data_IF_892071541947
#
_entry.id   IF_892071541947
#
_cell.length_a   1.000
_cell.length_b   1.000
_cell.length_c   1.000
_cell.angle_alpha   90.00
_cell.angle_beta   90.00
_cell.angle_gamma   90.00
#
_symmetry.space_group_name_H-M   'P 1'
#
loop_
_entity.id
_entity.type
_entity.pdbx_description
1 polymer ?
#
# COMPACT_ATOMS: atom_id res chain seq x y z
N UNK A 1 -71.95 35.78 -9.78
CA UNK A 1 -71.05 35.26 -10.61
C UNK A 1 -70.01 35.72 -10.07
N UNK A 2 -69.29 34.49 -9.34
CA UNK A 2 -67.97 34.09 -8.40
C UNK A 2 -66.81 33.64 -9.70
N UNK A 3 -65.79 34.06 -10.15
CA UNK A 3 -64.60 33.66 -10.62
C UNK A 3 -63.37 32.42 -10.07
N UNK A 4 -63.51 31.49 -10.02
CA UNK A 4 -62.62 30.75 -9.25
C UNK A 4 -61.16 30.75 -10.27
N UNK A 5 -60.08 31.37 -9.75
CA UNK A 5 -58.90 30.73 -10.37
C UNK A 5 -58.18 29.93 -9.66
N UNK A 6 -57.97 29.38 -10.81
CA UNK A 6 -57.40 27.69 -10.47
C UNK A 6 -55.68 28.09 -10.35
N UNK A 7 -55.36 28.23 -8.71
CA UNK A 7 -53.69 27.88 -8.60
C UNK A 7 -53.18 26.75 -8.79
N UNK A 8 -52.39 26.39 -9.61
CA UNK A 8 -51.47 25.54 -10.39
C UNK A 8 -50.30 25.61 -9.51
N UNK A 9 -50.06 24.51 -8.60
CA UNK A 9 -48.44 24.20 -8.20
C UNK A 9 -47.82 23.78 -8.58
N UNK A 10 -47.06 24.57 -9.24
CA UNK A 10 -46.35 23.93 -9.84
C UNK A 10 -44.98 23.31 -8.87
N UNK A 11 -45.49 22.35 -9.19
CA UNK A 11 -43.94 20.74 -8.03
C UNK A 11 -42.80 20.96 -8.96
N UNK A 12 -41.83 21.96 -8.31
CA UNK A 12 -40.58 21.76 -9.31
C UNK A 12 -39.69 20.64 -8.57
N UNK A 13 -39.79 19.33 -9.40
CA UNK A 13 -39.02 18.69 -8.86
C UNK A 13 -37.19 19.16 -9.18
N UNK A 14 -36.84 19.65 -7.77
CA UNK A 14 -35.04 19.75 -7.95
C UNK A 14 -34.82 17.96 -7.80
N UNK A 15 -34.26 17.97 -9.38
CA UNK A 15 -33.54 16.84 -9.25
C UNK A 15 -32.20 17.13 -8.87
N UNK A 16 -31.80 16.39 -7.31
CA UNK A 16 -30.45 16.66 -6.92
C UNK A 16 -29.72 15.46 -7.89
N UNK A 17 -28.65 16.48 -8.24
CA UNK A 17 -27.90 16.05 -9.27
C UNK A 17 -26.82 15.99 -8.55
N UNK A 18 -26.63 14.67 -8.12
CA UNK A 18 -25.25 14.66 -6.92
C UNK A 18 -24.20 14.67 -8.32
N UNK A 19 -23.89 15.38 -8.18
CA UNK A 19 -22.54 15.36 -8.99
C UNK A 19 -21.68 15.01 -8.26
N UNK A 20 -21.53 13.66 -8.63
CA UNK A 20 -20.10 12.91 -8.02
C UNK A 20 -19.13 13.57 -9.05
N UNK A 21 -18.67 14.71 -8.16
CA UNK A 21 -17.36 15.39 -8.66
C UNK A 21 -16.07 13.99 -8.05
N UNK A 22 -15.53 13.99 -8.98
CA UNK A 22 -14.11 13.12 -9.14
C UNK A 22 -12.74 14.20 -9.22
N UNK A 23 -13.46 14.62 -7.02
CA UNK A 23 -12.26 15.26 -7.12
C UNK A 23 -10.83 14.65 -7.27
N UNK A 24 -10.11 15.07 -8.47
CA UNK A 24 -8.81 14.63 -8.51
C UNK A 24 -8.32 14.87 -7.11
N UNK A 25 -7.74 13.65 -6.17
CA UNK A 25 -7.08 14.02 -5.18
C UNK A 25 -6.00 14.31 -5.30
N UNK A 26 -5.54 15.15 -4.50
CA UNK A 26 -4.62 16.22 -4.44
C UNK A 26 -3.36 15.65 -4.18
N UNK A 27 -2.48 15.41 -4.96
CA UNK A 27 -1.58 15.01 -4.56
C UNK A 27 -0.17 15.76 -4.15
N UNK A 28 0.34 15.77 -2.75
CA UNK A 28 1.43 16.82 -2.24
C UNK A 28 2.64 16.05 -2.21
N UNK A 29 3.65 16.72 -2.65
CA UNK A 29 4.98 16.39 -2.93
C UNK A 29 6.00 16.77 -2.05
N UNK A 30 5.99 17.52 -0.90
CA UNK A 30 6.22 17.73 0.13
C UNK A 30 5.77 17.79 1.68
N UNK A 31 6.63 17.89 2.16
CA UNK A 31 5.79 17.60 3.41
C UNK A 31 5.65 19.37 4.18
N UNK A 32 6.35 20.23 3.54
CA UNK A 32 5.70 21.56 3.76
C UNK A 32 4.37 21.69 3.18
N UNK A 33 4.25 21.25 1.69
CA UNK A 33 2.91 21.81 1.35
C UNK A 33 1.44 20.80 1.81
N UNK A 34 1.50 19.60 2.42
CA UNK A 34 0.85 18.95 3.02
C UNK A 34 0.17 19.45 4.18
N UNK A 35 1.55 20.37 5.16
CA UNK A 35 1.44 20.71 6.49
C UNK A 35 0.54 22.17 5.91
N UNK A 36 0.66 22.63 5.21
CA UNK A 36 0.20 23.91 4.65
C UNK A 36 -0.87 23.63 4.74
N UNK A 37 -1.38 22.79 3.96
CA UNK A 37 -2.96 22.22 3.69
C UNK A 37 -3.44 21.97 4.79
N UNK A 38 -2.87 21.16 5.87
CA UNK A 38 -3.71 20.67 6.72
C UNK A 38 -3.67 21.62 7.39
N UNK A 39 -3.13 22.56 7.60
CA UNK A 39 -3.21 23.90 8.57
C UNK A 39 -4.84 24.67 8.27
N UNK A 40 -4.58 24.63 7.01
CA UNK A 40 -6.02 25.10 5.93
C UNK A 40 -7.04 24.46 5.93
N UNK A 41 -7.17 23.43 7.03
CA UNK A 41 -8.23 22.70 6.78
C UNK A 41 -8.40 21.79 5.59
N UNK A 42 -7.42 21.51 4.88
CA UNK A 42 -8.09 20.52 4.08
C UNK A 42 -7.26 19.21 4.40
N UNK A 43 -8.12 17.94 3.48
CA UNK A 43 -7.65 16.53 4.31
C UNK A 43 -6.49 16.18 3.07
N UNK A 44 -5.39 15.42 3.61
CA UNK A 44 -4.22 15.06 3.21
C UNK A 44 -4.67 13.76 3.00
N UNK A 45 -5.16 13.38 1.72
CA UNK A 45 -5.03 11.79 1.00
C UNK A 45 -4.01 11.63 0.60
N UNK A 46 -3.16 11.92 -0.56
CA UNK A 46 -1.49 11.66 -1.12
C UNK A 46 -0.98 12.51 -1.02
N UNK A 47 0.36 11.84 -0.47
CA UNK A 47 1.18 12.07 -0.02
C UNK A 47 2.05 11.10 -1.09
N UNK A 48 3.36 12.33 -1.50
CA UNK A 48 4.43 11.22 -2.36
C UNK A 48 5.78 12.39 -1.97
N UNK A 49 6.54 11.33 -1.44
CA UNK A 49 8.04 11.87 -0.95
C UNK A 49 9.09 11.27 -1.40
N UNK A 50 8.60 10.99 -2.55
CA UNK A 50 9.90 10.10 -3.37
C UNK A 50 11.17 10.73 -3.60
N UNK A 51 12.40 10.01 -3.54
CA UNK A 51 13.84 11.01 -3.64
C UNK A 51 13.96 12.35 -2.87
N UNK A 52 13.79 12.24 -1.24
CA UNK A 52 13.46 13.24 -1.00
C UNK A 52 14.95 13.12 0.49
N UNK A 53 15.65 11.96 0.04
CA UNK A 53 16.67 11.55 0.96
C UNK A 53 16.34 11.36 2.36
N UNK A 54 15.23 11.03 2.56
CA UNK A 54 14.95 10.95 3.78
C UNK A 54 15.51 9.80 4.83
N UNK A 55 15.77 9.67 6.22
CA UNK A 55 16.49 8.28 6.16
C UNK A 55 15.91 8.27 7.57
N UNK A 56 14.96 8.92 7.95
CA UNK A 56 13.50 9.13 9.04
C UNK A 56 12.57 9.79 8.45
N UNK A 57 11.40 9.14 8.93
CA UNK A 57 10.09 9.51 7.99
C UNK A 57 9.40 10.61 9.21
N UNK A 58 8.91 11.49 8.74
CA UNK A 58 8.60 12.94 9.43
C UNK A 58 7.62 12.16 10.27
N UNK A 59 7.58 13.00 11.83
CA UNK A 59 6.92 12.75 12.72
C UNK A 59 5.21 13.45 12.28
N UNK A 60 5.28 14.15 11.45
CA UNK A 60 4.30 15.21 11.19
C UNK A 60 3.15 14.50 10.53
N UNK A 61 4.00 13.50 10.01
CA UNK A 61 2.97 12.44 8.81
C UNK A 61 1.65 11.57 9.85
N UNK A 62 1.97 11.50 10.83
CA UNK A 62 1.20 10.82 12.13
C UNK A 62 -0.01 12.15 11.99
N UNK A 63 -0.27 13.27 11.80
CA UNK A 63 -1.48 13.86 11.75
C UNK A 63 -1.76 13.88 10.52
N UNK A 64 -1.63 13.43 9.83
CA UNK A 64 -2.72 12.77 8.30
C UNK A 64 -3.42 11.68 8.37
N UNK A 65 -4.18 11.74 9.35
CA UNK A 65 -4.91 10.30 9.73
C UNK A 65 -6.06 9.83 8.69
N UNK A 66 -6.12 10.92 7.36
CA UNK A 66 -7.20 10.35 6.09
C UNK A 66 -6.02 10.22 5.91
N UNK A 67 -4.81 9.79 5.11
CA UNK A 67 -3.97 9.54 4.51
C UNK A 67 -4.46 7.90 3.71
N UNK A 68 -4.47 8.05 2.56
CA UNK A 68 -5.04 7.04 1.23
C UNK A 68 -3.78 6.29 0.73
N UNK A 69 -2.77 7.37 0.21
CA UNK A 69 -1.79 6.58 -0.75
C UNK A 69 -0.68 7.54 -0.13
N UNK A 70 0.82 6.70 0.58
CA UNK A 70 1.82 7.17 0.64
C UNK A 70 2.74 6.77 -0.09
N UNK A 71 3.97 7.16 -1.11
CA UNK A 71 4.66 6.88 -1.47
C UNK A 71 6.18 7.70 -0.72
N UNK A 72 7.31 6.63 -0.69
CA UNK A 72 8.35 6.84 -0.08
C UNK A 72 9.84 6.56 -0.86
N UNK A 73 9.57 6.17 -1.94
CA UNK A 73 10.55 5.23 -2.69
C UNK A 73 12.12 6.31 -3.20
N UNK A 74 12.43 5.88 -3.53
CA UNK A 74 14.23 6.28 -3.66
C UNK A 74 14.41 7.11 -2.65
N UNK A 75 13.91 6.42 -1.17
CA UNK A 75 15.18 7.31 0.00
C UNK A 75 16.10 6.37 0.65
N UNK A 76 15.94 6.57 1.81
CA UNK A 76 17.24 6.18 3.16
C UNK A 76 16.39 5.14 4.15
N UNK A 77 15.62 4.99 4.04
CA UNK A 77 14.64 4.53 5.82
C UNK A 77 14.98 3.40 5.47
N UNK A 78 15.37 3.38 6.95
CA UNK A 78 16.15 1.31 7.50
C UNK A 78 14.99 0.95 7.91
N UNK A 79 13.98 2.47 9.10
CA UNK A 79 12.74 1.21 9.74
C UNK A 79 11.34 2.58 9.10
N UNK A 80 10.32 1.58 9.71
CA UNK A 80 9.04 2.17 10.17
C UNK A 80 9.04 2.56 11.35
N UNK A 81 8.66 3.37 11.59
CA UNK A 81 8.14 4.25 13.40
C UNK A 81 6.87 3.49 13.95
N UNK A 82 7.17 2.72 14.93
CA UNK A 82 5.96 2.29 15.57
C UNK A 82 4.80 2.52 15.53
N UNK A 83 4.40 4.04 15.55
CA UNK A 83 3.27 5.29 15.34
C UNK A 83 2.77 4.71 13.59
N UNK A 84 3.79 4.74 12.70
CA UNK A 84 2.97 4.24 11.46
C UNK A 84 1.94 3.27 11.16
N UNK A 85 1.50 2.26 12.44
CA UNK A 85 0.69 1.36 12.26
C UNK A 85 -0.92 2.36 12.28
N UNK A 86 -0.78 3.25 13.05
CA UNK A 86 -1.62 4.34 13.35
C UNK A 86 -2.48 4.94 11.89
N UNK A 87 -1.78 4.49 10.74
CA UNK A 87 -2.30 5.09 9.22
C UNK A 87 -2.98 4.42 8.78
N UNK A 88 -4.35 4.15 9.57
CA UNK A 88 -5.59 2.86 9.31
C UNK A 88 -6.59 3.22 8.13
N UNK A 89 -6.37 4.65 7.46
CA UNK A 89 -6.80 4.62 6.31
C UNK A 89 -6.09 4.57 4.72
N UNK A 90 -4.59 3.84 5.47
CA UNK A 90 -3.52 3.88 4.41
C UNK A 90 -4.21 2.11 3.31
N UNK A 91 -4.29 2.44 2.24
CA UNK A 91 -4.99 1.70 0.97
C UNK A 91 -3.45 1.49 0.04
N UNK A 92 -2.55 2.46 -0.25
CA UNK A 92 -1.47 2.36 -1.04
C UNK A 92 -0.25 2.81 -0.33
N UNK A 93 0.34 1.64 0.22
CA UNK A 93 2.07 2.43 0.68
C UNK A 93 3.25 1.81 -0.06
N UNK A 94 3.77 2.39 -0.71
CA UNK A 94 5.43 2.34 -1.61
C UNK A 94 6.52 2.73 -0.52
N UNK A 95 7.42 1.94 -0.33
CA UNK A 95 8.49 2.07 0.02
C UNK A 95 9.80 1.58 -0.49
N UNK A 96 9.74 1.42 -2.46
CA UNK A 96 10.79 0.30 -2.58
C UNK A 96 12.44 1.60 -2.98
N UNK A 97 13.00 0.32 -2.99
CA UNK A 97 14.26 1.50 -3.15
C UNK A 97 15.21 2.27 -1.69
N UNK A 98 14.54 1.62 -0.79
CA UNK A 98 15.03 2.02 0.51
C UNK A 98 16.12 1.18 1.02
N UNK A 99 16.35 1.06 2.96
CA UNK A 99 17.10 0.52 3.39
C UNK A 99 16.70 -0.72 4.41
N UNK A 100 15.46 -1.14 4.31
CA UNK A 100 14.65 -1.96 4.98
C UNK A 100 15.57 -3.57 5.05
N UNK A 101 15.87 -3.76 5.97
CA UNK A 101 16.42 -5.07 5.97
C UNK A 101 15.75 -6.04 6.59
N UNK A 102 14.32 -5.67 7.12
CA UNK A 102 13.66 -6.60 7.31
C UNK A 102 12.08 -6.27 7.06
N UNK A 103 11.20 -7.24 6.94
CA UNK A 103 9.75 -6.74 6.87
C UNK A 103 9.35 -5.83 7.86
N UNK A 104 8.64 -4.66 7.31
CA UNK A 104 8.04 -3.96 8.78
C UNK A 104 7.04 -4.90 9.62
N UNK A 105 7.15 -4.66 10.61
CA UNK A 105 5.83 -5.94 11.27
C UNK A 105 4.87 -4.98 11.38
N UNK A 106 5.04 -3.50 11.45
CA UNK A 106 4.10 -2.33 12.29
C UNK A 106 2.76 -2.83 10.74
N UNK A 107 3.33 -2.75 9.83
CA UNK A 107 2.44 -2.71 8.52
C UNK A 107 1.23 -3.56 8.45
N UNK A 108 1.29 -4.42 9.53
CA UNK A 108 0.54 -5.39 9.78
C UNK A 108 -0.80 -5.15 10.45
N UNK A 109 -0.50 -3.77 11.04
CA UNK A 109 -1.82 -3.00 11.75
C UNK A 109 -2.96 -2.54 10.63
N UNK A 110 -2.46 -2.14 9.34
CA UNK A 110 -2.88 -1.64 8.31
C UNK A 110 -4.06 -2.55 7.48
N UNK A 111 -4.71 -2.82 8.19
CA UNK A 111 -5.80 -3.99 7.40
C UNK A 111 -6.46 -3.00 6.10
N UNK A 112 -6.64 -1.87 6.17
CA UNK A 112 -6.94 -1.31 4.68
C UNK A 112 -6.47 -1.28 3.57
N UNK A 113 -4.60 -1.96 3.90
CA UNK A 113 -3.94 -1.62 2.68
C UNK A 113 -4.68 -2.83 1.33
N UNK A 114 -3.95 -2.03 0.12
CA UNK A 114 -4.44 -3.12 -0.97
C UNK A 114 -3.47 -3.16 -1.83
N UNK A 115 -2.28 -2.41 -1.77
CA UNK A 115 -1.11 -2.58 -2.76
C UNK A 115 0.30 -2.32 -1.74
N UNK A 116 0.72 -2.80 -1.49
CA UNK A 116 1.83 -2.56 -0.55
C UNK A 116 3.18 -3.13 -1.22
N UNK A 117 4.23 -1.81 -1.72
CA UNK A 117 5.29 -2.10 -2.36
C UNK A 117 6.97 -1.66 -2.18
N UNK A 118 7.57 -2.93 -1.95
CA UNK A 118 8.60 -3.05 -0.90
C UNK A 118 9.58 -3.19 -1.59
N UNK A 119 9.75 -3.27 -2.64
CA UNK A 119 10.91 -3.93 -3.90
C UNK A 119 11.96 -3.01 -3.78
N UNK A 120 13.47 -3.96 -4.01
CA UNK A 120 14.94 -3.05 -4.27
C UNK A 120 15.02 -2.31 -2.58
N UNK A 121 14.83 -3.54 -1.94
CA UNK A 121 15.04 -3.24 -0.16
C UNK A 121 16.39 -4.52 0.31
N UNK A 122 16.34 -5.04 1.40
CA UNK A 122 17.35 -5.93 1.62
C UNK A 122 16.71 -6.89 2.98
N UNK A 123 14.80 -6.85 2.10
CA UNK A 123 14.18 -7.92 3.18
C UNK A 123 14.66 -9.17 3.01
N UNK A 124 14.44 -10.05 4.44
CA UNK A 124 15.22 -11.26 3.68
C UNK A 124 14.08 -12.47 4.28
N UNK A 125 12.86 -11.74 5.08
CA UNK A 125 11.16 -13.06 4.80
C UNK A 125 10.26 -12.33 5.09
N UNK A 126 9.15 -12.62 4.93
CA UNK A 126 7.97 -12.62 5.03
C UNK A 126 7.12 -12.96 6.34
N UNK A 127 6.55 -12.35 7.27
CA UNK A 127 6.42 -12.74 8.73
C UNK A 127 5.31 -13.46 8.47
N UNK A 128 5.15 -14.18 9.55
CA UNK A 128 4.42 -15.49 9.49
C UNK A 128 2.71 -14.92 9.55
N UNK A 129 3.10 -14.10 10.16
CA UNK A 129 1.41 -13.49 10.31
C UNK A 129 1.06 -12.27 8.97
N UNK A 130 1.58 -12.25 8.12
CA UNK A 130 1.12 -11.62 6.82
C UNK A 130 -0.43 -11.45 6.53
N UNK A 131 -0.70 -12.66 6.73
CA UNK A 131 -2.36 -12.91 6.21
C UNK A 131 -3.27 -11.88 7.22
N UNK A 132 -2.59 -11.25 8.41
CA UNK A 132 -3.60 -10.29 8.70
C UNK A 132 -4.12 -8.92 7.97
N UNK A 133 -3.23 -8.99 6.68
CA UNK A 133 -3.66 -7.75 5.84
C UNK A 133 -4.41 -8.59 4.68
N UNK A 134 -5.74 -8.70 5.06
CA UNK A 134 -6.98 -9.22 4.42
C UNK A 134 -7.73 -8.75 3.47
N UNK A 135 -6.80 -7.57 3.43
CA UNK A 135 -7.62 -6.69 2.06
C UNK A 135 -6.54 -6.55 0.71
N UNK A 136 -4.70 -7.20 1.07
CA UNK A 136 -4.06 -7.15 0.35
C UNK A 136 -4.24 -7.46 -1.05
N UNK A 137 -4.29 -6.67 -2.03
CA UNK A 137 -4.53 -7.26 -3.41
C UNK A 137 -2.83 -7.43 -4.24
N UNK A 138 -1.89 -6.77 -3.77
CA UNK A 138 -0.79 -6.64 -4.28
C UNK A 138 0.57 -6.41 -3.57
N UNK A 139 0.89 -7.38 -3.58
CA UNK A 139 2.95 -7.49 -2.95
C UNK A 139 3.81 -7.36 -3.30
N UNK A 140 4.58 -6.37 -3.54
CA UNK A 140 4.96 -6.17 -4.39
C UNK A 140 7.12 -6.22 -3.28
N UNK A 141 7.54 -7.54 -3.81
CA UNK A 141 8.65 -7.54 -2.96
C UNK A 141 10.20 -8.07 -4.32
N UNK A 142 10.22 -7.19 -5.03
CA UNK A 142 10.85 -7.56 -5.77
C UNK A 142 12.64 -7.32 -5.54
N UNK A 143 13.43 -7.77 -6.04
CA UNK A 143 14.85 -7.29 -5.67
C UNK A 143 15.00 -7.03 -4.08
N UNK A 144 15.18 -8.32 -3.33
CA UNK A 144 15.31 -8.35 -1.77
C UNK A 144 15.98 -9.48 -1.50
N UNK A 145 16.47 -9.63 -0.33
CA UNK A 145 17.29 -11.25 -0.16
C UNK A 145 16.00 -12.40 0.35
N UNK A 146 15.05 -11.89 0.04
CA UNK A 146 13.78 -13.45 0.54
C UNK A 146 14.35 -14.77 0.86
N UNK A 147 14.22 -15.22 1.96
CA UNK A 147 14.24 -16.89 2.03
C UNK A 147 14.03 -17.43 2.60
N UNK A 148 12.53 -16.37 3.70
CA UNK A 148 11.69 -17.01 4.29
C UNK A 148 10.12 -16.62 3.86
N UNK A 149 9.34 -17.78 3.27
CA UNK A 149 8.34 -17.74 2.99
C UNK A 149 7.31 -18.27 3.61
N UNK A 150 6.12 -17.60 4.49
CA UNK A 150 5.16 -18.61 5.14
C UNK A 150 4.07 -18.99 4.58
N UNK A 151 3.69 -20.08 4.72
CA UNK A 151 2.49 -20.87 4.34
C UNK A 151 1.16 -19.94 4.54
N UNK A 152 0.82 -19.20 5.43
CA UNK A 152 0.02 -17.97 5.89
C UNK A 152 -0.30 -17.33 4.55
N UNK A 153 0.62 -17.06 3.56
CA UNK A 153 0.26 -16.31 2.28
C UNK A 153 -0.93 -17.03 1.05
N UNK A 154 -1.07 -18.18 1.74
CA UNK A 154 -2.41 -19.05 1.02
C UNK A 154 -3.47 -18.48 1.65
N UNK A 155 -3.50 -18.10 2.88
CA UNK A 155 -4.82 -17.45 3.46
C UNK A 155 -5.04 -16.13 3.58
N UNK A 156 -4.40 -15.49 2.71
CA UNK A 156 -4.99 -13.91 2.15
C UNK A 156 -6.03 -13.63 1.03
N UNK A 157 -6.83 -13.73 1.58
CA UNK A 157 -8.33 -13.67 0.46
C UNK A 157 -8.16 -13.00 -0.73
N UNK A 158 -7.81 -11.98 -0.79
CA UNK A 158 -7.99 -11.09 -2.20
C UNK A 158 -6.80 -10.65 -2.60
N UNK A 159 -4.78 -11.72 -2.54
CA UNK A 159 -4.31 -11.67 -2.49
C UNK A 159 -4.23 -12.05 -4.46
N UNK A 160 -3.88 -11.00 -5.39
CA UNK A 160 -3.97 -11.85 -6.96
C UNK A 160 -2.25 -11.68 -7.35
N UNK A 161 -1.45 -10.80 -6.62
CA UNK A 161 -0.49 -10.79 -7.21
C UNK A 161 0.61 -10.51 -6.76
N UNK A 162 1.81 -11.32 -6.33
CA UNK A 162 2.85 -11.57 -5.36
C UNK A 162 4.13 -11.70 -6.73
N UNK A 163 4.78 -10.32 -6.60
CA UNK A 163 5.64 -9.77 -7.46
C UNK A 163 7.26 -10.24 -6.41
N UNK A 164 7.83 -11.14 -6.78
CA UNK A 164 9.42 -12.15 -6.29
C UNK A 164 10.56 -11.39 -7.35
N UNK A 165 9.80 -10.72 -8.15
CA UNK A 165 11.33 -10.73 -9.20
C UNK A 165 12.71 -10.45 -8.71
N UNK A 166 13.73 -11.05 -9.29
CA UNK A 166 15.66 -10.62 -8.59
C UNK A 166 15.78 -11.04 -6.95
N UNK A 167 14.40 -12.30 -6.48
CA UNK A 167 14.87 -12.59 -5.43
C UNK A 167 16.06 -13.96 -6.14
N UNK A 168 16.74 -13.90 -5.45
CA UNK A 168 17.88 -15.19 -5.46
C UNK A 168 17.19 -16.56 -4.97
N UNK A 169 16.20 -17.34 -5.55
CA UNK A 169 15.32 -18.17 -5.21
C UNK A 169 16.00 -19.50 -6.02
N UNK A 170 16.26 -20.31 -5.26
CA UNK A 170 15.89 -21.82 -5.76
C UNK A 170 14.74 -22.57 -6.08
N UNK A 171 15.24 -23.28 -7.05
CA UNK A 171 14.05 -24.14 -8.45
C UNK A 171 12.96 -25.02 -6.99
N UNK A 172 13.40 -25.62 -5.82
CA UNK A 172 12.28 -25.93 -4.77
C UNK A 172 11.63 -25.07 -4.16
N UNK A 173 12.31 -23.76 -3.92
CA UNK A 173 11.67 -23.04 -3.28
C UNK A 173 10.40 -22.22 -4.47
N UNK A 174 10.84 -22.14 -5.53
CA UNK A 174 9.77 -21.36 -6.41
C UNK A 174 8.82 -22.81 -6.53
N UNK A 175 9.28 -24.01 -6.84
CA UNK A 175 8.30 -25.27 -7.12
C UNK A 175 6.96 -25.18 -5.82
N UNK A 176 7.44 -24.84 -4.71
CA UNK A 176 6.79 -25.27 -3.39
C UNK A 176 6.25 -23.49 -3.74
N UNK A 177 6.17 -22.47 -3.69
CA UNK A 177 5.36 -21.55 -3.69
C UNK A 177 4.17 -21.51 -5.11
N UNK A 178 4.86 -22.23 -6.23
CA UNK A 178 3.43 -22.65 -7.14
C UNK A 178 2.80 -23.25 -6.71
N UNK A 179 2.71 -24.74 -5.95
CA UNK A 179 2.08 -25.18 -5.37
C UNK A 179 1.24 -24.69 -4.06
N UNK A 180 1.77 -24.00 -3.19
CA UNK A 180 1.04 -23.24 -2.21
C UNK A 180 0.14 -22.18 -2.81
N UNK A 181 0.62 -21.41 -3.79
CA UNK A 181 -0.50 -20.24 -4.41
C UNK A 181 -0.70 -20.39 -5.50
N UNK A 182 -1.14 -21.79 -6.24
CA UNK A 182 -2.10 -22.19 -7.28
C UNK A 182 -3.36 -20.69 -8.27
N UNK A 183 -3.58 -19.83 -7.22
CA UNK A 183 -3.95 -18.83 -7.45
C UNK A 183 -3.95 -17.64 -7.93
N UNK A 184 -3.09 -17.42 -7.27
CA UNK A 184 -1.52 -16.04 -7.23
C UNK A 184 -0.96 -15.89 -8.71
N UNK A 185 -1.11 -14.54 -9.18
CA UNK A 185 0.26 -14.54 -9.80
C UNK A 185 1.19 -14.26 -9.28
N UNK A 186 2.41 -14.96 -9.21
CA UNK A 186 3.62 -14.89 -8.39
C UNK A 186 4.51 -14.78 -9.69
N UNK A 187 5.03 -13.66 -9.70
CA UNK A 187 6.16 -12.91 -10.60
C UNK A 187 7.98 -13.14 -9.89
N UNK A 188 8.64 -14.60 -10.57
CA UNK A 188 9.68 -14.68 -9.96
C UNK A 188 10.62 -14.49 -11.30
N UNK A 189 12.12 -14.47 -10.87
CA UNK A 189 13.09 -14.89 -12.14
C UNK A 189 13.32 -16.34 -12.19
N UNK A 190 14.37 -16.33 -13.66
CA UNK A 190 14.88 -17.45 -13.31
C UNK A 190 15.25 -18.55 -12.53
N UNK A 191 15.35 -19.42 -11.86
CA UNK A 191 15.74 -19.53 -10.81
C UNK A 191 17.08 -19.80 -10.36
N UNK A 192 17.70 -19.45 -9.32
CA UNK A 192 19.70 -19.56 -8.98
C UNK A 192 19.75 -20.96 -9.25
N UNK A 193 20.48 -20.70 -10.16
CA UNK A 193 21.58 -22.71 -10.31
C UNK A 193 22.66 -22.20 -8.95
N UNK A 194 22.57 -21.77 -7.70
CA UNK A 194 23.47 -22.03 -6.72
C UNK A 194 22.91 -23.13 -6.14
N UNK A 195 24.03 -24.05 -6.59
CA UNK A 195 24.22 -25.32 -5.69
C UNK A 195 24.44 -25.01 -4.26
N UNK A 196 23.50 -25.06 -3.21
CA UNK A 196 24.62 -24.84 -2.07
C UNK A 196 24.62 -26.70 -1.96
N UNK A 197 25.35 -27.21 -1.85
CA UNK A 197 25.93 -28.37 -1.69
C UNK A 197 26.45 -28.65 -0.27
N UNK A 198 25.20 -29.50 0.17
CA UNK A 198 24.88 -29.53 1.32
C UNK A 198 25.97 -30.64 2.02
N UNK A 199 27.14 -30.21 2.46
CA UNK A 199 27.84 -30.99 3.45
C UNK A 199 27.49 -31.12 5.08
#
# INVERSE_FOLDING_TARGET
>A
MMSYRLLGLVFVMMSEFIFHDTYAQTEFKSIESALEAHHAGEIVEVLNLKKQKLEIIPEEIQGFTELIELRLDKNRIEILPDWFGELTHLEIFSAERNQLSEFPIVLLELVNLRELHLGDNFITGIPIDIDALKNLELLGLWSNLLRLFPSSLSDMPKLTTLDLLYNDMTFSEQTWLHELLPHINVEMSEPCHCTFDDE
#
